data_IF_023111140772
#
_entry.id   IF_023111140772
#
_cell.length_a   1.000
_cell.length_b   1.000
_cell.length_c   1.000
_cell.angle_alpha   90.00
_cell.angle_beta   90.00
_cell.angle_gamma   90.00
#
_symmetry.space_group_name_H-M   'P 1'
#
loop_
_entity.id
_entity.type
_entity.pdbx_description
1 polymer ?
#
# COMPACT_ATOMS: atom_id res chain seq x y z
N UNK A 1 17.14 -15.27 -8.86
CA UNK A 1 17.21 -14.16 -7.80
C UNK A 1 15.79 -13.75 -8.07
N UNK A 2 15.59 -14.45 -6.46
CA UNK A 2 13.69 -13.85 -6.22
C UNK A 2 13.97 -12.26 -5.84
N UNK A 3 13.14 -11.59 -6.26
CA UNK A 3 13.15 -10.24 -6.11
C UNK A 3 11.93 -10.11 -5.00
N UNK A 4 12.00 -9.40 -3.96
CA UNK A 4 10.68 -8.96 -2.89
C UNK A 4 9.90 -8.40 -3.57
N UNK A 5 8.46 -7.91 -3.53
CA UNK A 5 7.33 -7.56 -4.26
C UNK A 5 6.63 -6.66 -3.36
N UNK A 6 6.03 -5.65 -3.87
CA UNK A 6 4.95 -4.96 -2.78
C UNK A 6 4.07 -4.92 -3.75
N UNK A 7 2.56 -5.28 -3.50
CA UNK A 7 1.26 -5.66 -3.64
C UNK A 7 0.75 -4.23 -4.14
N UNK A 8 0.21 -3.26 -4.78
CA UNK A 8 -0.59 -2.29 -4.44
C UNK A 8 -2.04 -2.08 -4.92
N UNK A 9 -2.62 -1.93 -4.20
CA UNK A 9 -4.03 -2.26 -4.43
C UNK A 9 -4.77 -1.04 -5.19
N UNK A 10 -5.46 -1.18 -6.50
CA UNK A 10 -5.99 -0.09 -7.03
C UNK A 10 -7.72 -0.62 -7.14
N UNK A 11 -8.32 0.30 -6.90
CA UNK A 11 -9.90 0.35 -7.46
C UNK A 11 -10.21 0.33 -9.08
N UNK A 12 -9.47 1.08 -9.32
CA UNK A 12 -9.53 1.53 -11.03
C UNK A 12 -8.35 0.95 -11.91
N UNK A 13 -9.12 0.78 -12.67
CA UNK A 13 -7.99 -0.17 -13.98
C UNK A 13 -6.92 0.82 -14.49
N UNK A 14 -7.75 2.17 -15.11
CA UNK A 14 -6.84 3.74 -15.70
C UNK A 14 -5.77 4.03 -14.78
N UNK A 15 -6.28 3.67 -13.34
CA UNK A 15 -5.23 4.34 -12.31
C UNK A 15 -4.20 3.52 -12.27
N UNK A 16 -4.60 2.10 -11.94
CA UNK A 16 -3.41 0.74 -11.96
C UNK A 16 -2.22 0.94 -13.18
N UNK A 17 -2.51 1.18 -14.68
CA UNK A 17 -2.21 1.60 -15.57
C UNK A 17 -1.20 2.63 -15.38
N UNK A 18 -1.89 4.40 -14.86
CA UNK A 18 -1.02 4.81 -14.50
C UNK A 18 -0.02 4.83 -13.51
N UNK A 19 -0.10 4.52 -12.32
CA UNK A 19 0.86 3.95 -11.33
C UNK A 19 1.90 3.03 -11.98
N UNK A 20 1.10 1.90 -13.16
CA UNK A 20 2.09 0.83 -13.51
C UNK A 20 3.23 1.70 -14.38
N UNK A 21 2.82 2.59 -14.84
CA UNK A 21 3.56 3.40 -15.62
C UNK A 21 4.98 4.47 -15.24
N UNK A 22 4.33 4.92 -13.98
CA UNK A 22 5.34 6.05 -13.13
C UNK A 22 6.16 4.74 -12.61
N UNK A 23 5.86 3.76 -12.32
CA UNK A 23 6.54 2.47 -11.74
C UNK A 23 7.33 2.19 -12.74
N UNK A 24 7.20 1.78 -13.70
CA UNK A 24 8.31 1.66 -14.41
C UNK A 24 9.07 2.16 -15.16
N UNK A 25 9.01 3.76 -14.70
CA UNK A 25 10.33 4.19 -15.10
C UNK A 25 12.08 3.84 -14.25
N UNK A 26 11.59 3.32 -13.17
CA UNK A 26 12.84 2.78 -12.03
C UNK A 26 12.77 1.37 -12.10
N UNK A 27 11.52 0.71 -11.42
CA UNK A 27 11.16 -0.37 -11.14
C UNK A 27 10.56 -1.34 -12.28
N UNK A 28 10.85 -2.94 -12.24
CA UNK A 28 10.21 -3.73 -13.04
C UNK A 28 8.61 -3.51 -12.36
N UNK A 29 7.57 -3.53 -12.57
CA UNK A 29 6.06 -3.04 -12.35
C UNK A 29 4.68 -3.67 -13.21
N UNK A 30 3.87 -4.44 -12.70
CA UNK A 30 3.27 -4.67 -13.85
C UNK A 30 1.61 -5.08 -12.65
N UNK A 31 0.39 -4.70 -13.62
CA UNK A 31 -0.73 -5.34 -13.02
C UNK A 31 -1.14 -6.25 -12.92
N UNK A 32 -1.64 -7.23 -12.33
CA UNK A 32 -2.11 -8.29 -11.70
C UNK A 32 -3.47 -9.09 -11.57
N UNK A 33 -4.01 -9.56 -12.29
CA UNK A 33 -5.17 -9.75 -11.80
C UNK A 33 -6.45 -8.77 -12.43
N UNK A 34 -7.64 -9.43 -11.81
CA UNK A 34 -8.65 -8.36 -12.14
C UNK A 34 -8.90 -7.37 -10.74
N UNK A 35 -10.42 -7.06 -10.85
CA UNK A 35 -10.54 -6.05 -9.57
C UNK A 35 -11.37 -7.12 -8.58
N UNK A 36 -10.21 -6.37 -7.24
CA UNK A 36 -9.81 -5.04 -7.21
C UNK A 36 -7.84 -5.53 -8.00
N UNK A 37 -7.59 -3.93 -8.86
CA UNK A 37 -6.22 -4.42 -9.76
C UNK A 37 -5.46 -4.45 -8.71
N UNK A 38 -4.05 -5.66 -8.85
CA UNK A 38 -2.94 -5.08 -7.85
C UNK A 38 -1.86 -4.97 -8.83
N UNK A 39 -1.27 -3.62 -8.71
CA UNK A 39 0.01 -3.49 -9.30
C UNK A 39 0.99 -4.24 -8.49
N UNK A 40 2.40 -4.63 -9.00
CA UNK A 40 2.88 -4.93 -8.12
C UNK A 40 4.47 -4.73 -8.75
N UNK A 41 5.24 -4.27 -8.00
CA UNK A 41 6.65 -3.90 -7.92
C UNK A 41 7.88 -4.44 -7.97
N UNK A 42 8.80 -5.00 -8.35
CA UNK A 42 9.49 -5.59 -7.71
C UNK A 42 10.49 -4.51 -7.24
N UNK A 43 11.47 -5.25 -5.89
CA UNK A 43 12.25 -4.57 -5.39
C UNK A 43 13.35 -5.46 -4.94
N UNK A 44 14.33 -4.31 -4.91
CA UNK A 44 16.01 -5.41 -4.64
C UNK A 44 15.82 -5.48 -2.51
N UNK A 45 16.49 -5.97 -2.46
CA UNK A 45 17.12 -6.05 -0.52
C UNK A 45 17.57 -5.36 0.01
N UNK A 46 17.91 -3.58 -1.27
CA UNK A 46 18.46 -2.66 -0.32
C UNK A 46 16.86 -2.15 0.21
N UNK A 47 17.15 -1.66 1.44
CA UNK A 47 15.95 -0.50 2.21
C UNK A 47 15.90 0.82 1.79
N UNK A 48 16.72 1.13 0.90
CA UNK A 48 17.14 2.11 0.24
C UNK A 48 16.10 2.38 -1.29
N UNK A 49 15.98 1.06 -1.78
CA UNK A 49 15.18 1.30 -3.03
C UNK A 49 13.70 0.89 -2.57
N UNK A 50 13.37 -0.04 -1.42
CA UNK A 50 12.08 0.05 -1.30
C UNK A 50 11.61 1.31 -0.34
N UNK A 51 12.61 1.91 0.66
CA UNK A 51 11.82 3.23 0.69
C UNK A 51 12.02 4.62 -0.41
N UNK A 52 12.66 4.31 -1.64
CA UNK A 52 12.42 5.22 -2.63
C UNK A 52 11.06 4.55 -3.35
N UNK A 53 10.79 3.66 -3.51
CA UNK A 53 9.34 3.02 -4.53
C UNK A 53 8.20 3.30 -3.20
N UNK A 54 8.27 3.14 -2.25
CA UNK A 54 7.19 4.05 -1.16
C UNK A 54 6.96 5.47 -1.25
N UNK A 55 7.98 6.46 -1.13
CA UNK A 55 7.99 7.74 -1.37
C UNK A 55 7.29 8.18 -3.15
N UNK A 56 7.76 7.60 -3.90
CA UNK A 56 7.22 7.72 -5.34
C UNK A 56 5.63 7.46 -5.51
N UNK A 57 4.86 6.09 -4.81
CA UNK A 57 3.88 5.68 -4.87
C UNK A 57 3.08 6.73 -3.73
N UNK A 58 3.91 7.39 -2.41
CA UNK A 58 3.03 8.48 -1.65
C UNK A 58 2.64 9.58 -2.83
N UNK A 59 3.65 9.97 -3.09
CA UNK A 59 4.01 11.20 -3.92
C UNK A 59 2.51 10.83 -5.48
N UNK A 60 2.17 9.92 -5.71
CA UNK A 60 1.13 9.68 -6.97
C UNK A 60 -0.02 9.68 -5.95
N UNK A 61 0.04 9.02 -4.44
CA UNK A 61 -1.80 8.96 -3.96
C UNK A 61 -1.73 10.37 -3.96
N UNK A 62 -0.79 11.40 -3.75
CA UNK A 62 -1.25 12.92 -3.42
C UNK A 62 -1.60 13.70 -4.73
N UNK A 63 -0.88 13.19 -5.73
CA UNK A 63 -1.33 13.98 -6.94
C UNK A 63 -2.75 13.56 -7.88
N UNK A 64 -3.10 11.83 -7.41
CA UNK A 64 -4.01 11.21 -7.54
C UNK A 64 -5.00 11.75 -7.08
N UNK A 65 -5.01 12.68 -5.77
CA UNK A 65 -6.18 12.96 -4.78
C UNK A 65 -6.82 12.11 -4.31
N UNK A 66 -5.97 11.02 -3.83
CA UNK A 66 -6.51 9.96 -2.94
C UNK A 66 -5.96 10.02 -1.54
N UNK A 67 -7.08 9.69 -0.61
CA UNK A 67 -6.72 9.55 1.19
C UNK A 67 -5.30 8.48 1.43
N UNK A 68 -4.95 7.19 0.43
CA UNK A 68 -4.70 6.61 0.85
C UNK A 68 -4.33 5.23 -0.26
N UNK A 69 -3.13 4.58 -0.31
CA UNK A 69 -3.62 3.38 -1.12
C UNK A 69 -3.20 2.18 -0.21
N UNK A 70 -3.72 1.08 -0.43
CA UNK A 70 -3.33 -0.35 0.60
C UNK A 70 -2.05 -0.91 -0.24
N UNK A 71 -1.37 -1.29 0.66
CA UNK A 71 -0.87 -2.51 0.05
C UNK A 71 -0.02 -3.90 1.03
N UNK A 72 0.74 -4.72 0.19
CA UNK A 72 1.04 -6.33 1.01
C UNK A 72 2.63 -5.50 0.64
N UNK A 73 3.38 -5.93 1.71
CA UNK A 73 4.55 -6.23 2.06
C UNK A 73 5.05 -7.67 2.72
N UNK A 74 5.66 -8.52 2.21
CA UNK A 74 5.83 -9.79 3.26
C UNK A 74 5.02 -10.55 3.76
N UNK A 75 3.96 -10.33 3.19
CA UNK A 75 2.45 -11.03 3.42
C UNK A 75 2.53 -10.15 4.20
N UNK A 76 2.26 -9.00 4.81
CA UNK A 76 1.53 -7.96 6.01
C UNK A 76 0.85 -6.56 5.16
N UNK A 77 -0.21 -6.37 5.70
CA UNK A 77 -1.25 -5.41 4.98
C UNK A 77 -0.60 -4.20 5.85
N UNK A 78 -0.54 -3.21 4.55
CA UNK A 78 -0.07 -1.79 5.01
C UNK A 78 -1.03 -0.78 4.81
N UNK A 79 -0.85 -0.01 5.25
CA UNK A 79 -1.52 1.72 4.14
C UNK A 79 -0.44 2.93 4.21
N UNK A 80 -0.79 3.15 2.96
CA UNK A 80 -0.06 4.54 3.13
C UNK A 80 -0.58 5.33 2.66
N UNK A 81 -0.87 6.42 3.53
CA UNK A 81 -1.67 8.05 2.88
C UNK A 81 -0.73 8.81 2.11
N UNK A 82 -1.39 9.95 2.06
CA UNK A 82 -0.92 10.92 0.89
C UNK A 82 -0.43 12.18 2.35
N UNK A 83 0.55 12.44 1.65
CA UNK A 83 1.18 13.71 2.75
C UNK A 83 0.44 14.88 2.92
N UNK A 84 -0.60 14.65 3.38
CA UNK A 84 -1.32 15.85 4.42
C UNK A 84 -0.84 16.83 4.91
N UNK A 85 -0.66 18.30 4.82
CA UNK A 85 -0.30 19.11 6.01
C UNK A 85 -0.38 19.31 7.13
N UNK A 86 -1.10 17.89 8.08
CA UNK A 86 -1.75 18.12 9.28
C UNK A 86 -2.00 16.08 9.73
N UNK A 87 -0.60 14.81 9.69
CA UNK A 87 -0.68 13.83 9.92
C UNK A 87 -1.44 13.63 11.43
N UNK A 88 -2.65 13.92 11.62
CA UNK A 88 -3.62 13.70 12.61
C UNK A 88 -3.95 12.14 11.96
N UNK A 89 -3.78 11.34 13.01
CA UNK A 89 -4.05 9.50 12.73
C UNK A 89 -5.67 10.23 12.59
N UNK A 90 -6.08 8.34 11.46
CA UNK A 90 -7.63 8.43 11.12
C UNK A 90 -8.19 8.59 12.16
N UNK A 91 -9.42 9.00 12.65
CA UNK A 91 -10.66 8.80 14.04
C UNK A 91 -10.87 7.63 13.33
N UNK A 92 -11.04 6.98 12.58
CA UNK A 92 -11.43 5.68 12.24
C UNK A 92 -10.85 4.01 12.91
N UNK A 93 -9.67 4.66 13.36
CA UNK A 93 -9.01 3.32 14.36
C UNK A 93 -10.20 2.80 15.67
N UNK A 94 -10.52 2.30 15.34
CA UNK A 94 -11.76 1.61 16.43
C UNK A 94 -10.65 0.87 17.22
N UNK A 95 -10.44 1.45 18.72
CA UNK A 95 -9.53 0.75 19.33
C UNK A 95 -10.22 -0.76 19.75
N UNK A 96 -8.84 -1.61 19.79
CA UNK A 96 -9.43 -3.08 19.76
C UNK A 96 -9.43 -3.13 21.67
N UNK A 97 -10.73 -2.99 21.59
CA UNK A 97 -11.05 -3.25 23.21
C UNK A 97 -10.75 -4.78 23.28
N UNK A 98 -9.95 -5.02 24.40
CA UNK A 98 -9.32 -6.48 24.54
C UNK A 98 -10.59 -6.90 25.77
N UNK A 99 -11.49 -7.55 24.44
CA UNK A 99 -12.69 -8.44 25.24
C UNK A 99 -12.23 -9.87 26.33
N UNK A 100 -12.15 -8.77 27.42
CA UNK A 100 -11.98 -9.80 28.66
C UNK A 100 -12.89 -10.99 28.57
N UNK A 101 -12.41 -12.14 28.14
CA UNK A 101 -13.49 -13.23 28.15
C UNK A 101 -13.80 -13.73 29.80
N UNK A 102 -15.15 -13.41 29.82
CA UNK A 102 -15.34 -13.39 31.42
C UNK A 102 -16.24 -14.74 30.98
N UNK A 103 -15.77 -15.89 31.48
CA UNK A 103 -16.42 -17.36 31.43
C UNK A 103 -16.69 -17.26 32.76
N UNK A 104 -18.35 -16.84 32.97
CA UNK A 104 -19.00 -17.28 34.00
C UNK A 104 -19.50 -18.60 34.22
N UNK A 105 -19.01 -19.21 34.98
CA UNK A 105 -19.55 -20.72 35.77
C UNK A 105 -20.66 -21.33 35.35
N UNK A 106 -20.29 -22.47 35.19
CA UNK A 106 -21.34 -23.77 35.88
C UNK A 106 -20.98 -24.66 37.21
#
# INVERSE_FOLDING_TARGET
MFLDQVHFEVVEYAAAVRLTERLGQTWTAGVLGGEPYVVAAAVSSDPSDLAALLRSVEAWVAEESLYAIRFMLDNEIHVLAARGPDRKAPAFLIPVEEVEETSQAA
#
